data_IF_228761055404
#
_entry.id   IF_228761055404
#
_cell.length_a   1.000
_cell.length_b   1.000
_cell.length_c   1.000
_cell.angle_alpha   90.00
_cell.angle_beta   90.00
_cell.angle_gamma   90.00
#
_symmetry.space_group_name_H-M   'P 1'
#
loop_
_entity.id
_entity.type
_entity.pdbx_description
1 polymer ?
#
# COMPACT_ATOMS: atom_id res chain seq x y z
N UNK A 1 -10.86 -20.27 -31.12
CA UNK A 1 -10.42 -20.99 -30.09
C UNK A 1 -9.58 -20.02 -29.46
N UNK A 2 -9.60 -19.61 -28.04
CA UNK A 2 -8.90 -18.54 -27.64
C UNK A 2 -7.99 -19.85 -26.37
N UNK A 3 -6.54 -20.23 -26.91
CA UNK A 3 -6.00 -20.96 -25.65
C UNK A 3 -6.20 -20.13 -24.41
N UNK A 4 -6.83 -20.28 -23.48
CA UNK A 4 -6.49 -19.83 -22.30
C UNK A 4 -4.87 -20.13 -21.69
N UNK A 5 -4.14 -19.19 -21.91
CA UNK A 5 -2.67 -19.57 -21.07
C UNK A 5 -2.40 -20.06 -19.71
N UNK A 6 -2.22 -21.57 -19.68
CA UNK A 6 -2.44 -21.80 -18.19
C UNK A 6 -0.89 -22.13 -17.65
N UNK A 7 -0.75 -21.27 -16.43
CA UNK A 7 0.55 -20.88 -16.01
C UNK A 7 0.43 -22.22 -14.61
N UNK A 8 1.89 -22.46 -15.06
CA UNK A 8 2.62 -23.33 -14.03
C UNK A 8 3.42 -22.57 -12.96
N UNK A 9 2.85 -22.95 -11.71
CA UNK A 9 3.86 -22.38 -10.72
C UNK A 9 4.19 -23.40 -9.90
N UNK A 10 5.58 -23.29 -8.86
CA UNK A 10 5.98 -23.99 -8.01
C UNK A 10 6.08 -24.11 -6.99
N UNK A 11 5.09 -24.60 -6.12
CA UNK A 11 5.62 -24.92 -4.95
C UNK A 11 6.44 -25.01 -3.87
N UNK A 12 7.15 -23.95 -3.16
CA UNK A 12 7.95 -24.96 -2.22
C UNK A 12 7.26 -24.71 -0.75
N UNK A 13 8.00 -24.94 0.38
CA UNK A 13 7.44 -25.19 1.92
C UNK A 13 8.39 -24.16 2.15
N UNK A 14 8.43 -23.50 3.65
CA UNK A 14 8.85 -22.03 4.17
C UNK A 14 10.45 -22.58 4.13
N UNK A 15 10.67 -24.07 4.29
CA UNK A 15 12.11 -24.31 4.56
C UNK A 15 12.68 -24.98 2.69
N UNK A 16 12.56 -24.20 1.76
CA UNK A 16 12.47 -24.36 0.49
C UNK A 16 12.62 -26.04 0.22
N UNK A 17 12.24 -26.60 0.75
CA UNK A 17 11.48 -28.25 -0.03
C UNK A 17 10.05 -28.13 -0.72
N UNK A 18 10.70 -29.28 -2.07
CA UNK A 18 8.90 -28.75 -3.04
C UNK A 18 8.13 -29.48 -2.12
N UNK A 19 7.18 -28.26 -2.93
CA UNK A 19 5.35 -28.65 -2.16
C UNK A 19 4.65 -29.27 -3.13
N UNK A 20 4.94 -29.56 -4.52
CA UNK A 20 4.45 -29.68 -5.57
C UNK A 20 4.15 -28.38 -6.59
N UNK A 21 3.26 -28.23 -6.93
CA UNK A 21 2.69 -26.94 -8.28
C UNK A 21 1.43 -26.94 -8.33
N UNK A 22 1.25 -25.39 -8.67
CA UNK A 22 -0.35 -25.38 -9.32
C UNK A 22 -0.59 -25.34 -10.73
N UNK A 23 -1.71 -25.14 -11.26
CA UNK A 23 -2.02 -24.54 -12.92
C UNK A 23 -3.03 -24.09 -12.33
N UNK A 24 -3.01 -22.83 -12.65
CA UNK A 24 -4.20 -21.49 -13.59
C UNK A 24 -4.49 -21.66 -14.96
N UNK A 25 -5.79 -21.91 -14.72
CA UNK A 25 -6.40 -22.24 -16.13
C UNK A 25 -7.20 -20.90 -16.35
N UNK A 26 -6.89 -19.66 -15.85
CA UNK A 26 -7.47 -18.24 -15.93
C UNK A 26 -8.33 -17.97 -14.64
N UNK A 27 -9.64 -19.27 -13.95
CA UNK A 27 -10.59 -18.76 -13.23
C UNK A 27 -10.06 -19.78 -11.78
N UNK A 28 -9.50 -21.14 -11.96
CA UNK A 28 -9.48 -22.19 -11.00
C UNK A 28 -8.13 -21.86 -10.95
N UNK A 29 -7.53 -22.48 -9.97
CA UNK A 29 -5.97 -23.14 -9.62
C UNK A 29 -5.89 -24.73 -9.09
N UNK A 30 -5.79 -25.54 -10.04
CA UNK A 30 -5.57 -27.14 -8.96
C UNK A 30 -4.29 -27.23 -8.59
N UNK A 31 -4.07 -27.45 -7.44
CA UNK A 31 -2.75 -27.77 -6.74
C UNK A 31 -2.53 -29.24 -6.87
N UNK A 32 -1.46 -29.54 -6.95
CA UNK A 32 -0.92 -30.75 -7.26
C UNK A 32 0.12 -31.44 -5.98
N UNK A 33 0.40 -32.53 -5.29
CA UNK A 33 1.33 -32.54 -4.62
C UNK A 33 2.78 -32.75 -5.33
N UNK A 34 4.03 -33.34 -4.79
CA UNK A 34 5.01 -33.90 -5.55
C UNK A 34 4.92 -34.81 -6.68
N UNK A 35 3.78 -35.89 -5.97
CA UNK A 35 4.08 -37.10 -6.64
C UNK A 35 2.88 -36.73 -7.69
N UNK A 36 2.18 -35.49 -8.17
CA UNK A 36 0.77 -35.23 -9.45
C UNK A 36 0.16 -35.98 -9.01
N UNK A 37 -0.88 -35.91 -7.34
CA UNK A 37 -2.23 -36.32 -6.99
C UNK A 37 -2.35 -34.84 -6.56
N UNK A 38 -3.70 -34.84 -7.12
CA UNK A 38 -4.68 -33.60 -7.06
C UNK A 38 -4.67 -33.46 -5.76
N UNK A 39 -4.42 -32.27 -4.83
CA UNK A 39 -5.17 -31.90 -3.62
C UNK A 39 -6.13 -31.04 -3.19
N UNK A 40 -6.23 -29.93 -4.12
CA UNK A 40 -7.52 -29.58 -4.34
C UNK A 40 -7.64 -28.64 -4.90
N UNK A 41 -8.69 -27.71 -5.21
CA UNK A 41 -9.29 -26.71 -6.60
C UNK A 41 -9.39 -25.26 -5.79
N UNK A 42 -8.70 -24.42 -6.22
CA UNK A 42 -9.63 -22.70 -5.52
C UNK A 42 -9.60 -21.87 -6.17
N UNK A 43 -10.75 -21.41 -6.45
CA UNK A 43 -10.84 -19.80 -7.11
C UNK A 43 -9.87 -18.92 -6.83
N UNK A 44 -9.55 -18.98 -8.08
CA UNK A 44 -8.47 -17.82 -8.40
C UNK A 44 -7.32 -18.24 -8.65
N UNK A 45 -5.90 -17.78 -7.90
CA UNK A 45 -4.58 -17.77 -8.64
C UNK A 45 -3.81 -18.54 -6.99
N UNK A 46 -3.38 -19.48 -7.14
CA UNK A 46 -2.75 -20.10 -5.98
C UNK A 46 -0.91 -20.64 -6.13
N UNK A 47 -0.09 -19.91 -5.00
CA UNK A 47 -0.39 -19.71 -4.07
C UNK A 47 -1.05 -18.24 -4.20
N UNK A 48 -2.12 -17.22 -3.02
CA UNK A 48 -2.47 -16.04 -3.55
C UNK A 48 -1.36 -14.99 -3.90
N UNK A 49 -1.23 -14.20 -4.73
CA UNK A 49 -0.06 -13.23 -4.56
C UNK A 49 -0.05 -12.14 -3.74
N UNK A 50 0.98 -12.41 -2.62
CA UNK A 50 1.49 -11.33 -1.54
C UNK A 50 1.93 -9.92 -2.05
N UNK A 51 0.40 -9.56 -2.47
CA UNK A 51 1.24 -7.97 -2.69
C UNK A 51 1.42 -7.44 -1.48
N UNK A 52 2.74 -7.30 -1.02
CA UNK A 52 3.34 -6.21 -0.06
C UNK A 52 3.32 -4.83 -0.82
N UNK A 53 2.02 -4.30 -0.45
CA UNK A 53 2.07 -3.02 -1.04
C UNK A 53 3.19 -2.09 -0.21
N UNK A 54 4.61 -1.53 -0.80
CA UNK A 54 5.70 -1.06 -0.57
C UNK A 54 4.75 0.52 -0.41
N UNK A 55 4.99 1.19 0.99
CA UNK A 55 4.88 2.43 1.36
C UNK A 55 6.27 2.96 1.81
N UNK A 56 7.28 2.55 2.17
CA UNK A 56 8.51 3.03 2.08
C UNK A 56 8.51 4.65 1.90
N UNK A 57 7.86 5.14 0.72
CA UNK A 57 7.78 6.07 -0.25
C UNK A 57 7.11 7.07 0.51
N UNK A 58 5.93 6.45 1.70
CA UNK A 58 5.23 7.66 2.30
C UNK A 58 6.23 8.18 3.64
N UNK A 59 6.97 7.10 4.25
CA UNK A 59 8.32 7.31 5.06
C UNK A 59 9.15 8.11 4.49
N UNK A 60 9.60 8.20 3.50
CA UNK A 60 10.67 8.78 3.33
C UNK A 60 9.70 10.23 2.94
N UNK A 61 8.58 10.64 2.23
CA UNK A 61 8.06 11.99 2.37
C UNK A 61 7.52 12.60 3.72
N UNK A 62 7.21 11.89 4.80
CA UNK A 62 6.66 12.07 5.86
C UNK A 62 7.83 12.74 6.63
N UNK A 63 9.52 12.10 6.55
CA UNK A 63 10.67 12.60 7.07
C UNK A 63 11.26 14.13 6.86
N UNK A 64 11.02 13.81 4.75
CA UNK A 64 11.84 14.97 3.89
C UNK A 64 10.68 16.24 4.23
N UNK A 65 9.56 16.07 4.02
CA UNK A 65 8.58 16.92 4.39
C UNK A 65 8.10 17.58 3.10
N UNK A 66 6.88 18.24 2.28
CA UNK A 66 6.47 19.06 1.19
C UNK A 66 6.47 20.18 1.35
N UNK A 67 7.06 21.02 0.12
CA UNK A 67 6.94 22.46 0.17
C UNK A 67 5.58 22.59 -0.36
N UNK A 68 4.41 22.31 -1.14
CA UNK A 68 3.42 22.17 -1.62
C UNK A 68 2.67 21.35 -1.51
N UNK A 69 1.08 21.07 -1.05
CA UNK A 69 0.15 20.09 -1.06
C UNK A 69 0.33 19.31 0.07
N UNK A 70 0.76 20.26 1.18
CA UNK A 70 0.63 19.09 2.39
C UNK A 70 -0.56 18.74 3.06
N UNK A 71 -1.53 20.07 3.27
CA UNK A 71 -3.03 19.54 3.42
C UNK A 71 -3.36 18.34 2.85
N UNK A 72 -3.53 18.44 1.24
CA UNK A 72 -3.39 17.38 0.42
C UNK A 72 -3.02 16.15 0.75
N UNK A 73 -1.94 16.51 1.32
CA UNK A 73 -0.80 14.71 1.25
C UNK A 73 -1.84 14.14 2.96
N UNK A 74 -1.88 15.36 3.87
CA UNK A 74 -2.30 14.64 5.57
C UNK A 74 -3.36 13.74 5.03
N UNK A 75 -4.49 14.44 4.34
CA UNK A 75 -5.81 14.34 4.31
C UNK A 75 -5.48 12.39 3.41
N UNK A 76 -5.21 12.65 2.33
CA UNK A 76 -5.65 11.44 1.38
C UNK A 76 -4.16 10.18 1.53
N UNK A 77 -3.34 10.85 2.33
CA UNK A 77 -2.09 9.58 1.81
C UNK A 77 -1.52 9.61 3.76
N UNK A 78 -1.06 10.06 3.89
CA UNK A 78 -0.39 10.10 5.90
C UNK A 78 -0.99 9.94 6.66
N UNK A 79 -2.61 10.50 6.81
CA UNK A 79 -3.26 10.17 7.96
C UNK A 79 -3.96 8.40 7.63
N UNK A 80 -4.04 7.80 6.70
CA UNK A 80 -4.45 6.71 6.05
C UNK A 80 -3.27 5.40 6.36
N UNK A 81 -1.83 6.17 6.17
CA UNK A 81 -1.13 5.48 6.29
C UNK A 81 -0.80 4.83 7.59
N UNK A 82 -0.76 6.02 8.55
CA UNK A 82 -0.84 5.98 9.87
C UNK A 82 -0.87 5.09 10.47
N UNK A 83 -2.29 5.24 10.39
CA UNK A 83 -3.64 4.91 11.33
C UNK A 83 -3.97 3.89 10.70
N UNK A 84 -4.23 3.25 9.51
CA UNK A 84 -4.36 1.80 9.58
C UNK A 84 -3.70 0.90 8.59
N UNK A 85 -2.25 1.33 8.42
CA UNK A 85 -1.25 0.51 7.80
C UNK A 85 -0.15 0.26 8.83
N UNK A 86 0.23 1.76 9.39
CA UNK A 86 1.41 1.27 10.51
C UNK A 86 1.05 1.14 12.14
N UNK A 87 -0.45 1.81 12.26
CA UNK A 87 -1.40 1.23 13.12
C UNK A 87 -0.75 2.06 14.81
N UNK A 88 -0.32 3.73 14.67
CA UNK A 88 -0.33 4.18 15.80
C UNK A 88 -1.06 4.64 15.85
N UNK A 89 -1.25 5.47 17.08
CA UNK A 89 -2.07 5.60 18.43
C UNK A 89 -2.75 7.31 17.80
N UNK A 90 -3.88 7.46 17.94
CA UNK A 90 -4.21 9.66 17.61
C UNK A 90 -3.61 9.82 18.11
N UNK A 91 -2.81 10.15 19.67
CA UNK A 91 -1.47 10.92 20.28
C UNK A 91 -0.44 11.21 19.00
N UNK A 92 0.29 9.68 18.66
CA UNK A 92 1.26 9.59 17.81
C UNK A 92 1.17 10.02 16.02
N UNK A 93 0.20 9.90 15.86
CA UNK A 93 -0.48 9.95 14.73
C UNK A 93 -0.60 11.90 14.15
N UNK A 94 -1.12 12.59 15.36
CA UNK A 94 -1.36 13.78 15.30
C UNK A 94 0.24 14.43 15.63
N UNK A 95 1.29 13.98 16.50
CA UNK A 95 2.40 14.71 16.56
C UNK A 95 3.05 14.15 15.09
N UNK A 96 2.76 13.18 14.71
CA UNK A 96 3.90 13.18 13.38
C UNK A 96 3.14 13.92 11.82
N UNK A 97 1.97 14.33 12.02
CA UNK A 97 1.24 14.54 10.81
C UNK A 97 1.41 15.89 11.20
N UNK A 98 1.62 16.61 12.49
CA UNK A 98 2.17 18.28 12.60
C UNK A 98 3.64 18.44 12.36
N UNK A 99 4.49 17.30 12.67
CA UNK A 99 5.80 17.36 12.68
C UNK A 99 6.37 17.59 10.78
N UNK A 100 5.47 16.96 10.21
CA UNK A 100 5.58 16.83 8.98
C UNK A 100 5.15 17.84 7.77
N UNK A 101 4.06 18.60 8.86
CA UNK A 101 3.04 19.76 7.80
C UNK A 101 4.44 21.19 7.97
N UNK A 102 5.04 21.36 9.45
CA UNK A 102 5.55 22.29 9.51
C UNK A 102 7.74 22.05 9.49
N UNK A 103 7.61 21.37 8.42
CA UNK A 103 9.60 20.71 8.03
C UNK A 103 9.81 21.94 6.96
N UNK A 104 8.98 21.92 5.86
CA UNK A 104 9.46 22.66 4.56
C UNK A 104 8.18 24.01 4.22
N UNK A 105 7.72 24.96 5.66
CA UNK A 105 6.86 25.63 4.87
C UNK A 105 6.57 25.98 6.16
N UNK A 106 6.04 27.98 6.02
CA UNK A 106 5.06 28.30 6.90
C UNK A 106 3.81 28.06 6.49
N UNK A 107 2.91 28.95 7.71
CA UNK A 107 0.96 28.50 7.44
C UNK A 107 0.74 28.02 8.93
N UNK A 108 -0.60 27.70 8.92
CA UNK A 108 -1.15 26.99 10.24
C UNK A 108 -1.99 26.16 10.24
N UNK A 109 -1.81 24.93 10.55
CA UNK A 109 -2.36 23.64 10.73
C UNK A 109 -3.05 23.69 11.97
N UNK A 110 -4.51 23.40 12.07
CA UNK A 110 -5.30 23.67 13.82
C UNK A 110 -5.30 21.64 13.96
N UNK A 111 -4.99 21.63 15.37
CA UNK A 111 -5.34 20.70 15.54
C UNK A 111 -6.46 19.70 15.65
N UNK A 112 -7.54 20.53 15.79
CA UNK A 112 -8.56 19.74 15.67
C UNK A 112 -9.11 19.48 14.10
N UNK A 113 -8.42 20.12 13.43
CA UNK A 113 -8.78 19.58 11.56
C UNK A 113 -8.01 17.86 11.43
N UNK A 114 -6.70 18.24 12.01
CA UNK A 114 -6.05 16.46 12.48
C UNK A 114 -6.91 15.56 12.94
N UNK A 115 -7.16 15.98 14.14
CA UNK A 115 -8.25 14.83 14.88
C UNK A 115 -9.08 14.48 14.21
N UNK A 116 -10.38 15.56 13.25
CA UNK A 116 -11.29 15.19 12.87
C UNK A 116 -10.64 14.52 11.95
N UNK A 117 -9.49 14.62 10.72
CA UNK A 117 -9.05 13.27 9.62
C UNK A 117 -8.82 12.29 10.57
N UNK A 118 -8.03 11.99 11.11
CA UNK A 118 -7.46 11.00 12.22
C UNK A 118 -8.99 10.09 12.12
N UNK A 119 -9.37 11.17 12.97
CA UNK A 119 -11.15 10.02 13.59
C UNK A 119 -11.55 9.24 12.24
N UNK A 120 -11.46 10.51 10.82
CA UNK A 120 -12.64 9.95 10.08
C UNK A 120 -11.73 9.07 8.92
N UNK A 121 -10.53 8.87 8.77
CA UNK A 121 -9.99 7.51 8.36
C UNK A 121 -9.54 6.65 8.98
N UNK A 122 -9.93 6.51 10.72
CA UNK A 122 -9.87 5.55 10.83
C UNK A 122 -11.63 4.69 11.01
N UNK A 123 -12.19 5.63 11.31
CA UNK A 123 -13.56 4.54 10.76
C UNK A 123 -14.10 4.00 9.83
N UNK A 124 -13.46 4.88 9.24
CA UNK A 124 -13.56 4.52 7.55
C UNK A 124 -12.95 3.72 6.95
N UNK A 125 -12.12 3.05 7.85
CA UNK A 125 -10.57 2.10 7.34
C UNK A 125 -10.07 2.38 6.12
N UNK A 126 -9.73 3.87 5.49
CA UNK A 126 -9.47 4.18 4.24
C UNK A 126 -7.95 3.95 4.23
N UNK A 127 -7.35 3.39 3.01
CA UNK A 127 -6.26 2.92 2.39
C UNK A 127 -5.33 4.00 2.11
N UNK A 128 -3.81 4.56 2.40
CA UNK A 128 -3.20 5.52 1.12
C UNK A 128 -3.56 4.89 -0.69
N UNK A 129 -3.54 5.87 -1.13
CA UNK A 129 -3.62 5.79 -2.74
C UNK A 129 -2.57 5.30 -3.18
N UNK A 130 -2.40 4.56 -4.09
CA UNK A 130 -1.02 4.04 -4.63
C UNK A 130 -0.52 5.78 -5.27
N UNK A 131 0.65 5.54 -6.18
CA UNK A 131 1.21 6.96 -6.78
C UNK A 131 0.55 7.23 -8.02
N UNK A 132 0.46 5.93 -8.46
CA UNK A 132 -0.71 6.05 -9.57
C UNK A 132 -1.86 6.71 -9.85
N UNK A 133 -3.06 6.44 -8.60
CA UNK A 133 -3.91 7.10 -8.32
C UNK A 133 -4.00 8.76 -7.63
N UNK A 134 -2.98 8.92 -7.27
CA UNK A 134 -2.54 10.61 -6.92
C UNK A 134 -1.69 10.89 -8.38
N UNK A 135 -1.10 10.18 -8.96
CA UNK A 135 -0.87 10.95 -10.31
C UNK A 135 -1.95 11.43 -11.67
N UNK A 136 -3.17 10.28 -11.49
CA UNK A 136 -4.47 10.92 -11.99
C UNK A 136 -5.38 11.14 -11.93
N UNK A 137 -5.04 11.99 -10.27
CA UNK A 137 -6.51 12.64 -9.58
C UNK A 137 -5.55 13.89 -8.81
N UNK A 138 -4.42 14.03 -8.78
CA UNK A 138 -3.53 15.55 -8.47
C UNK A 138 -2.16 15.48 -8.57
N UNK A 139 -2.15 15.63 -10.34
CA UNK A 139 -0.66 15.42 -10.70
C UNK A 139 0.61 16.45 -10.17
N UNK A 140 -0.40 17.47 -9.52
CA UNK A 140 0.70 18.81 -8.80
C UNK A 140 0.78 18.28 -7.06
N UNK A 141 0.56 17.07 -6.86
CA UNK A 141 0.97 16.46 -5.53
C UNK A 141 1.91 15.50 -5.80
N UNK A 142 1.30 14.23 -7.00
CA UNK A 142 2.52 13.75 -7.62
C UNK A 142 3.55 14.14 -8.14
N UNK A 143 3.92 15.55 -8.77
CA UNK A 143 5.23 16.28 -8.67
C UNK A 143 6.16 16.35 -7.78
N UNK A 144 5.07 17.30 -6.57
CA UNK A 144 6.13 17.40 -5.58
C UNK A 144 6.83 16.29 -4.91
N UNK A 145 5.60 14.88 -4.94
CA UNK A 145 5.74 13.83 -4.14
C UNK A 145 7.31 13.52 -4.87
N UNK A 146 7.31 13.43 -6.00
CA UNK A 146 8.59 12.51 -7.07
C UNK A 146 9.22 13.32 -6.95
N UNK A 147 9.91 14.64 -6.88
CA UNK A 147 10.87 15.39 -6.59
C UNK A 147 11.40 15.39 -5.48
N UNK A 148 10.57 14.50 -4.07
CA UNK A 148 11.54 14.26 -2.99
C UNK A 148 11.65 12.95 -3.40
N UNK A 149 11.36 11.85 -3.97
CA UNK A 149 11.68 10.26 -3.82
C UNK A 149 12.75 10.97 -5.25
N UNK A 150 13.15 11.82 -6.12
CA UNK A 150 14.22 11.65 -6.75
C UNK A 150 15.44 12.08 -6.23
N UNK A 151 15.07 13.10 -5.10
CA UNK A 151 16.35 13.41 -4.40
C UNK A 151 16.96 12.44 -3.65
N UNK A 152 18.67 12.10 -4.08
CA UNK A 152 19.48 11.46 -3.32
C UNK A 152 19.52 12.24 -2.05
#
# INVERSE_FOLDING_TARGET
MVQSKKIKILLNYPDDTPAGYSIYDGIFSKVYDEKGELLFEVNGLFPPRITTRNYSWIEKILNSGLSDGRKRFILYVASRYLVNVKKVDEEEALKELKDFYYKNGSGKIYDAWLRSVIRGVQEKKLLPPSLKNIQDRDKELYEEITKILEKR
#
